data_IF_926538508043
#
_entry.id   IF_926538508043
#
_cell.length_a   1.000
_cell.length_b   1.000
_cell.length_c   1.000
_cell.angle_alpha   90.00
_cell.angle_beta   90.00
_cell.angle_gamma   90.00
#
_symmetry.space_group_name_H-M   'P 1'
#
loop_
_entity.id
_entity.type
_entity.pdbx_description
1 polymer ?
#
# COMPACT_ATOMS: atom_id res chain seq x y z
N UNK A 1 4.57 17.80 6.76
CA UNK A 1 4.88 16.55 5.88
C UNK A 1 4.83 16.63 5.07
N UNK A 2 5.43 15.82 4.32
CA UNK A 2 5.61 15.20 2.55
C UNK A 2 4.28 14.26 2.09
N UNK A 3 4.09 14.72 0.98
CA UNK A 3 3.07 13.81 0.23
C UNK A 3 3.15 12.35 0.92
N UNK A 4 3.71 11.50 0.55
CA UNK A 4 4.66 10.53 1.04
C UNK A 4 4.43 10.18 2.52
N UNK A 5 4.75 11.30 3.22
CA UNK A 5 4.73 11.03 4.91
C UNK A 5 3.02 10.94 5.39
N UNK A 6 2.06 11.78 4.89
CA UNK A 6 0.99 11.90 5.09
C UNK A 6 0.49 10.21 4.68
N UNK A 7 0.58 10.05 3.64
CA UNK A 7 0.28 8.70 2.85
C UNK A 7 0.78 7.13 3.93
N UNK A 8 1.96 7.46 4.13
CA UNK A 8 2.41 6.38 5.30
C UNK A 8 1.75 6.44 6.51
N UNK A 9 1.56 7.67 7.03
CA UNK A 9 0.35 7.68 8.40
C UNK A 9 -0.78 7.27 8.20
N UNK A 10 -1.47 7.76 7.20
CA UNK A 10 -3.33 7.29 6.32
C UNK A 10 -3.22 5.49 6.49
N UNK A 11 -1.89 5.38 6.06
CA UNK A 11 -1.69 3.55 5.76
C UNK A 11 -1.99 2.89 7.16
N UNK A 12 -0.96 3.45 7.96
CA UNK A 12 -0.69 2.86 9.55
C UNK A 12 -2.34 2.87 10.14
N UNK A 13 -2.75 4.17 10.06
CA UNK A 13 -4.22 4.99 10.48
C UNK A 13 -5.40 3.36 10.14
N UNK A 14 -5.72 3.34 9.09
CA UNK A 14 -6.02 1.82 8.12
C UNK A 14 -6.11 0.76 8.76
N UNK A 15 -4.81 0.37 8.54
CA UNK A 15 -4.18 -0.94 9.38
C UNK A 15 -4.33 -1.04 10.55
N UNK A 16 -4.09 -0.03 11.69
CA UNK A 16 -4.48 -0.25 13.09
C UNK A 16 -6.30 -0.16 13.52
N UNK A 17 -6.89 0.21 12.35
CA UNK A 17 -8.38 0.36 12.90
C UNK A 17 -9.11 -1.27 12.42
N UNK A 18 -8.35 -1.76 11.18
CA UNK A 18 -8.32 -3.69 10.83
C UNK A 18 -8.23 -3.61 12.76
N UNK A 19 -6.93 -3.98 13.14
CA UNK A 19 -6.71 -4.64 13.94
C UNK A 19 -7.35 -4.58 15.00
N UNK A 20 -7.88 -3.63 15.50
CA UNK A 20 -8.61 -3.10 16.72
C UNK A 20 -10.19 -3.80 16.51
N UNK A 21 -10.70 -3.23 15.17
CA UNK A 21 -11.80 -3.98 14.99
C UNK A 21 -12.10 -5.44 14.30
N UNK A 22 -11.38 -6.06 14.35
CA UNK A 22 -10.88 -7.54 13.72
C UNK A 22 -9.42 -8.17 13.48
N UNK A 23 -9.54 -8.64 14.79
CA UNK A 23 -7.95 -9.05 15.51
C UNK A 23 -7.82 -10.32 15.09
N UNK A 24 -8.66 -10.97 14.84
CA UNK A 24 -8.57 -12.64 14.74
C UNK A 24 -8.66 -12.71 13.22
N UNK A 25 -8.89 -11.99 12.52
CA UNK A 25 -9.11 -12.08 10.74
C UNK A 25 -7.85 -11.50 10.12
N UNK A 26 -7.63 -12.17 9.07
CA UNK A 26 -6.43 -11.49 8.21
C UNK A 26 -7.12 -11.10 7.45
N UNK A 27 -7.18 -9.40 7.40
CA UNK A 27 -7.66 -8.65 6.32
C UNK A 27 -6.61 -8.26 5.21
N UNK A 28 -6.84 -8.39 4.18
CA UNK A 28 -6.48 -8.16 2.88
C UNK A 28 -7.07 -6.66 2.50
N UNK A 29 -5.85 -5.93 2.73
CA UNK A 29 -6.37 -4.39 2.32
C UNK A 29 -5.55 -3.89 1.14
N UNK A 30 -6.59 -3.54 0.14
CA UNK A 30 -6.39 -3.35 -1.20
C UNK A 30 -6.24 -1.61 -0.90
N UNK A 31 -4.98 -1.02 -1.79
CA UNK A 31 -5.03 0.23 -2.20
C UNK A 31 -4.95 0.94 -2.99
N UNK A 32 -6.15 1.89 -3.56
CA UNK A 32 -6.04 2.65 -4.66
C UNK A 32 -6.02 4.31 -4.91
N UNK A 33 -5.78 4.36 -5.86
CA UNK A 33 -6.09 5.75 -6.32
C UNK A 33 -7.69 6.31 -5.77
N UNK A 34 -7.95 7.23 -5.61
CA UNK A 34 -8.86 7.98 -5.33
C UNK A 34 -8.88 9.24 -6.47
N UNK A 35 -10.03 8.80 -7.65
CA UNK A 35 -9.80 10.17 -8.78
C UNK A 35 -11.13 10.33 -8.51
N UNK A 36 -11.72 11.79 -8.51
CA UNK A 36 -13.55 12.40 -8.58
C UNK A 36 -13.12 13.41 -9.99
N UNK A 37 -14.41 13.16 -10.75
CA UNK A 37 -14.31 14.31 -11.77
C UNK A 37 -13.00 14.74 -12.38
N UNK A 38 -12.25 13.74 -12.69
CA UNK A 38 -10.98 13.59 -13.04
C UNK A 38 -9.71 14.28 -12.30
N UNK A 39 -10.30 14.57 -11.27
CA UNK A 39 -9.02 15.41 -10.35
C UNK A 39 -8.01 13.98 -9.30
N UNK A 40 -7.08 13.81 -8.61
CA UNK A 40 -6.74 13.55 -7.66
C UNK A 40 -7.43 14.02 -6.52
N UNK A 41 -8.38 13.30 -5.81
CA UNK A 41 -8.26 13.49 -4.59
C UNK A 41 -7.73 12.99 -3.34
N UNK A 42 -7.02 11.58 -3.73
CA UNK A 42 -6.48 11.03 -2.60
C UNK A 42 -6.02 9.41 -2.62
N UNK A 43 -7.10 8.64 -1.62
CA UNK A 43 -6.12 7.32 -1.71
C UNK A 43 -7.83 6.30 -1.34
N UNK A 44 -8.08 5.30 -2.04
CA UNK A 44 -9.22 4.48 -1.40
C UNK A 44 -8.50 2.83 -0.96
N UNK A 45 -8.86 2.68 0.18
CA UNK A 45 -8.86 1.69 1.04
C UNK A 45 -9.95 0.20 0.85
N UNK A 46 -9.61 -0.65 1.00
CA UNK A 46 -11.14 -1.33 0.35
C UNK A 46 -10.41 -2.66 1.27
N UNK A 47 -11.52 -3.40 1.98
CA UNK A 47 -11.59 -5.19 2.27
C UNK A 47 -12.61 -5.31 1.84
N UNK A 48 -12.97 -6.42 2.91
CA UNK A 48 -14.30 -7.28 2.60
C UNK A 48 -15.38 -6.68 3.98
N UNK A 49 -14.55 -5.59 4.75
CA UNK A 49 -15.58 -5.42 6.15
C UNK A 49 -15.70 -3.87 5.46
N UNK A 50 -15.23 -3.71 5.19
CA UNK A 50 -15.52 -1.89 4.86
C UNK A 50 -14.46 -1.64 4.00
N UNK A 51 -14.71 0.12 3.54
CA UNK A 51 -13.90 0.80 3.03
C UNK A 51 -13.40 2.11 3.93
N UNK A 52 -12.92 2.73 3.28
CA UNK A 52 -11.94 4.36 3.46
C UNK A 52 -11.08 4.89 2.29
N UNK A 53 -11.41 6.12 2.47
CA UNK A 53 -11.23 7.45 1.57
C UNK A 53 -10.38 8.00 2.78
N UNK A 54 -8.94 8.45 2.05
CA UNK A 54 -8.47 9.33 2.49
C UNK A 54 -8.35 10.71 1.59
N UNK A 55 -8.80 11.96 1.73
CA UNK A 55 -9.09 13.24 1.29
C UNK A 55 -7.55 13.90 1.47
N UNK A 56 -6.93 13.79 0.27
CA UNK A 56 -5.41 14.26 0.44
C UNK A 56 -5.03 16.17 0.48
N UNK A 57 -6.03 16.71 -0.09
CA UNK A 57 -6.17 17.95 0.41
C UNK A 57 -6.64 18.86 1.75
N UNK A 58 -7.88 17.80 2.05
CA UNK A 58 -8.32 17.99 3.69
C UNK A 58 -7.32 17.40 4.36
N UNK A 59 -6.80 16.35 4.27
CA UNK A 59 -5.98 15.75 5.31
C UNK A 59 -6.56 14.89 6.06
N UNK A 60 -7.88 14.09 5.59
CA UNK A 60 -8.85 13.67 6.42
C UNK A 60 -8.86 12.23 5.33
N UNK A 61 -9.20 11.20 7.02
CA UNK A 61 -9.50 9.63 6.22
C UNK A 61 -11.07 9.31 6.96
N UNK A 62 -11.78 9.04 6.12
CA UNK A 62 -13.17 8.66 6.98
C UNK A 62 -12.80 6.74 6.44
N UNK A 63 -13.67 6.13 7.12
CA UNK A 63 -14.06 4.75 7.04
C UNK A 63 -15.50 4.31 7.16
N UNK A 64 -15.78 3.64 6.17
CA UNK A 64 -17.57 3.27 6.01
C UNK A 64 -17.53 1.88 6.02
N UNK A 65 -18.63 1.58 6.47
CA UNK A 65 -19.18 -0.54 6.41
C UNK A 65 -19.25 -0.70 5.04
N UNK A 66 -19.67 -1.78 4.62
CA UNK A 66 -20.38 -2.30 3.80
C UNK A 66 -21.22 -1.88 2.87
N UNK A 67 -22.43 -1.00 3.47
CA UNK A 67 -23.56 -0.42 3.71
C UNK A 67 -23.14 1.09 3.42
N UNK A 68 -21.80 1.45 3.19
CA UNK A 68 -21.54 2.99 3.04
C UNK A 68 -21.50 3.54 4.00
N UNK A 69 -22.34 3.35 5.54
CA UNK A 69 -22.63 4.49 6.59
C UNK A 69 -21.05 4.46 6.86
N UNK A 70 -21.14 5.86 7.41
CA UNK A 70 -19.48 6.38 7.91
C UNK A 70 -19.39 5.91 9.33
N UNK A 71 -18.27 5.34 9.59
CA UNK A 71 -18.28 4.71 10.90
C UNK A 71 -17.06 5.54 11.52
N UNK A 72 -16.05 6.00 10.97
CA UNK A 72 -14.91 6.86 11.48
C UNK A 72 -14.68 8.16 10.79
N UNK A 73 -14.76 9.41 11.20
CA UNK A 73 -13.90 10.21 10.55
C UNK A 73 -12.82 10.86 11.49
N UNK A 74 -11.66 11.14 10.46
CA UNK A 74 -10.38 11.31 11.63
C UNK A 74 -9.75 12.63 10.18
N UNK A 75 -9.95 13.59 10.63
CA UNK A 75 -8.74 14.54 10.96
C UNK A 75 -6.47 14.53 10.94
N UNK A 76 -6.53 15.43 10.28
CA UNK A 76 -4.52 15.26 10.29
C UNK A 76 -4.71 15.49 11.73
N UNK A 77 -5.17 15.89 12.99
CA UNK A 77 -5.06 15.73 13.98
C UNK A 77 -5.24 14.47 15.11
N UNK A 78 -6.00 14.18 15.05
CA UNK A 78 -6.44 12.47 14.97
C UNK A 78 -6.36 11.41 14.90
N UNK A 79 -5.82 11.72 13.16
CA UNK A 79 -4.67 10.45 12.75
C UNK A 79 -2.86 10.06 13.58
N UNK A 80 -2.89 11.60 13.68
CA UNK A 80 -1.28 11.54 14.35
C UNK A 80 -1.75 10.96 15.82
N UNK A 81 -2.94 11.22 16.66
CA UNK A 81 -3.13 10.88 17.80
C UNK A 81 -3.15 9.76 17.48
N UNK A 82 -3.38 8.47 16.64
CA UNK A 82 -3.77 7.20 16.55
C UNK A 82 -2.48 6.73 16.02
N UNK A 83 -2.18 6.88 15.49
CA UNK A 83 -0.42 6.93 15.02
C UNK A 83 0.42 7.06 16.30
N UNK A 84 0.51 8.09 17.36
CA UNK A 84 0.90 8.04 18.79
C UNK A 84 0.48 7.01 19.60
N UNK A 85 -0.96 6.64 19.52
CA UNK A 85 -1.07 5.48 20.95
C UNK A 85 -0.61 4.13 20.40
N UNK A 86 -0.89 3.78 19.06
CA UNK A 86 -0.13 2.47 18.18
C UNK A 86 1.40 2.61 18.61
N UNK A 87 2.12 3.57 18.75
CA UNK A 87 3.53 3.25 18.81
C UNK A 87 3.52 3.18 20.36
N UNK A 88 3.39 3.42 21.31
CA UNK A 88 3.16 3.46 22.33
C UNK A 88 2.55 2.23 22.98
N UNK A 89 1.92 1.43 22.34
CA UNK A 89 1.27 0.06 22.55
C UNK A 89 1.81 -0.38 21.92
N UNK A 90 2.67 -0.75 20.79
CA UNK A 90 3.70 -1.76 20.25
C UNK A 90 5.03 -1.58 21.41
N UNK A 91 5.81 -0.11 21.88
CA UNK A 91 6.62 -0.10 22.48
C UNK A 91 6.65 -0.68 23.94
N UNK A 92 5.05 -0.72 24.68
CA UNK A 92 5.07 -1.64 25.92
C UNK A 92 5.04 -3.04 25.55
N UNK A 93 4.40 -3.27 24.76
CA UNK A 93 4.80 -5.11 23.75
C UNK A 93 6.29 -5.43 24.37
N UNK A 94 7.03 -4.76 23.42
CA UNK A 94 8.06 -5.28 22.88
C UNK A 94 9.14 -5.43 24.43
N UNK A 95 8.53 -4.10 24.97
CA UNK A 95 9.55 -4.58 26.79
C UNK A 95 9.27 -5.35 27.22
N UNK A 96 7.92 -6.04 27.09
CA UNK A 96 7.40 -6.76 28.51
C UNK A 96 8.02 -8.31 27.65
N UNK A 97 8.37 -8.50 26.53
CA UNK A 97 8.94 -9.43 25.65
C UNK A 97 10.45 -9.78 25.96
N UNK A 98 11.19 -8.79 26.69
CA UNK A 98 12.60 -8.78 26.84
C UNK A 98 13.23 -9.61 27.88
N UNK A 99 12.12 -9.92 28.58
CA UNK A 99 12.79 -10.95 29.55
C UNK A 99 12.97 -12.24 29.59
N UNK A 100 12.96 -13.08 28.60
CA UNK A 100 12.62 -14.69 29.22
C UNK A 100 14.31 -14.85 28.47
N UNK A 101 15.39 -14.95 29.03
CA UNK A 101 16.40 -15.65 28.99
C UNK A 101 17.18 -16.40 27.92
N UNK A 102 18.54 -16.03 27.44
CA UNK A 102 19.44 -17.09 26.92
C UNK A 102 20.05 -17.18 27.83
N UNK A 103 20.74 -18.35 28.50
CA UNK A 103 21.83 -18.69 28.63
C UNK A 103 23.08 -18.95 27.99
N UNK A 104 23.80 -17.95 28.62
CA UNK A 104 25.09 -18.01 27.33
C UNK A 104 26.44 -19.00 27.37
N UNK A 105 26.72 -19.58 26.28
CA UNK A 105 27.41 -20.30 25.73
C UNK A 105 28.39 -19.71 24.91
N UNK A 106 29.76 -20.30 25.14
CA UNK A 106 30.82 -19.74 25.02
C UNK A 106 31.12 -19.78 23.58
N UNK A 107 31.51 -18.75 22.77
CA UNK A 107 32.91 -18.74 21.86
C UNK A 107 33.72 -19.72 21.29
N UNK A 108 33.61 -20.03 20.71
CA UNK A 108 34.61 -20.94 19.54
C UNK A 108 34.99 -20.42 17.94
N UNK A 109 36.45 -19.80 17.73
CA UNK A 109 36.06 -19.22 16.45
C UNK A 109 36.76 -20.27 15.81
N UNK A 110 36.22 -20.25 14.39
CA UNK A 110 36.77 -21.21 13.39
C UNK A 110 36.78 -20.19 11.85
N UNK A 111 38.18 -19.87 11.63
CA UNK A 111 38.75 -19.17 10.36
C UNK A 111 38.25 -19.83 9.42
N UNK A 112 38.74 -19.16 8.39
CA UNK A 112 37.42 -19.32 6.92
C UNK A 112 38.57 -20.37 6.02
N UNK A 113 37.73 -21.32 5.24
CA UNK A 113 38.62 -21.99 4.22
C UNK A 113 38.12 -21.19 2.62
N UNK A 114 39.00 -21.49 1.83
CA UNK A 114 38.58 -20.36 0.44
C UNK A 114 38.58 -21.49 -0.83
N UNK A 115 38.31 -20.45 -1.38
CA UNK A 115 38.34 -20.90 -3.06
C UNK A 115 37.46 -21.94 -3.77
N UNK A 116 36.54 -21.84 -4.82
CA UNK A 116 36.45 -22.55 -6.22
C UNK A 116 35.27 -21.22 -6.79
N UNK A 117 36.49 -21.40 -7.77
CA UNK A 117 36.40 -20.88 -8.96
C UNK A 117 34.77 -20.41 -9.69
N UNK A 118 34.90 -19.24 -10.59
CA UNK A 118 33.47 -18.79 -11.03
C UNK A 118 32.93 -19.43 -12.34
N UNK A 119 31.49 -20.25 -12.53
CA UNK A 119 30.54 -20.53 -14.14
C UNK A 119 30.23 -19.54 -14.64
N UNK A 120 30.95 -19.74 -15.88
CA UNK A 120 30.22 -18.54 -17.32
C UNK A 120 29.05 -18.33 -17.58
N UNK A 121 29.02 -17.22 -18.14
CA UNK A 121 27.93 -16.44 -18.34
C UNK A 121 26.97 -17.16 -19.65
N UNK A 122 25.71 -17.96 -18.79
CA UNK A 122 24.61 -17.93 -20.40
C UNK A 122 24.18 -17.15 -20.87
N UNK A 123 24.49 -17.36 -22.33
CA UNK A 123 24.65 -16.31 -23.67
C UNK A 123 22.66 -16.53 -23.86
N UNK A 124 22.03 -15.96 -23.19
CA UNK A 124 20.78 -15.79 -23.88
C UNK A 124 20.90 -15.32 -25.25
N UNK A 125 19.95 -15.84 -26.68
CA UNK A 125 19.78 -15.66 -27.84
C UNK A 125 19.00 -14.77 -27.67
N UNK A 126 19.14 -13.07 -28.21
CA UNK A 126 18.66 -11.87 -28.70
C UNK A 126 17.39 -12.54 -29.68
N UNK A 127 15.70 -12.75 -29.60
CA UNK A 127 15.09 -12.83 -29.82
C UNK A 127 14.62 -11.50 -30.78
N UNK A 128 14.97 -10.53 -32.02
CA UNK A 128 14.19 -9.75 -32.42
C UNK A 128 12.96 -9.64 -33.01
N UNK A 129 12.27 -8.75 -32.34
CA UNK A 129 11.08 -8.30 -32.81
C UNK A 129 10.86 -7.82 -34.42
N UNK A 130 10.42 -8.17 -35.12
CA UNK A 130 9.96 -7.78 -36.58
C UNK A 130 9.20 -7.12 -36.46
N UNK A 131 9.20 -5.98 -36.85
CA UNK A 131 8.35 -4.85 -37.35
C UNK A 131 7.25 -5.21 -38.43
N UNK A 132 6.40 -5.39 -38.55
CA UNK A 132 5.31 -5.10 -39.19
C UNK A 132 4.69 -4.26 -39.49
N UNK A 133 5.24 -2.82 -40.12
CA UNK A 133 4.33 -2.17 -40.64
C UNK A 133 2.44 -2.30 -41.43
N UNK A 134 2.09 -2.04 -41.05
CA UNK A 134 0.36 -1.75 -42.31
C UNK A 134 -0.46 -0.98 -41.21
N UNK A 135 -0.68 0.50 -41.20
CA UNK A 135 -1.66 0.81 -41.60
C UNK A 135 -2.66 0.37 -42.51
N UNK A 136 -3.81 0.78 -42.20
CA UNK A 136 -4.68 1.35 -43.27
C UNK A 136 -5.29 2.40 -42.84
N UNK A 137 -5.61 3.51 -43.37
CA UNK A 137 -7.17 4.74 -42.87
C UNK A 137 -7.78 4.53 -43.21
N UNK A 138 -9.45 4.40 -42.89
CA UNK A 138 -10.32 4.39 -43.15
C UNK A 138 -10.89 5.55 -42.67
N UNK A 139 -10.93 6.95 -43.06
CA UNK A 139 -11.67 8.21 -43.01
C UNK A 139 -13.53 6.83 -43.40
N UNK A 140 -14.44 7.63 -42.07
CA UNK A 140 -15.85 7.69 -42.50
C UNK A 140 -15.98 8.92 -41.90
N UNK A 141 -16.31 9.95 -43.33
CA UNK A 141 -17.39 10.87 -43.44
C UNK A 141 -18.60 10.36 -43.81
N UNK A 142 -19.25 11.38 -43.39
CA UNK A 142 -20.88 10.99 -43.59
C UNK A 142 -21.89 11.28 -42.29
N UNK A 143 -22.57 11.90 -42.23
CA UNK A 143 -23.26 12.71 -42.64
C UNK A 143 -24.45 13.73 -42.26
N UNK A 144 -24.47 15.02 -42.46
CA UNK A 144 -24.94 16.13 -42.26
C UNK A 144 -26.43 15.86 -42.98
N UNK A 145 -27.22 16.48 -42.39
CA UNK A 145 -28.77 16.52 -42.57
C UNK A 145 -29.88 16.15 -41.73
N UNK A 146 -30.34 17.28 -40.66
CA UNK A 146 -30.94 18.39 -40.99
C UNK A 146 -32.52 18.18 -41.60
N UNK A 147 -33.57 18.82 -40.12
CA UNK A 147 -35.30 19.20 -40.92
C UNK A 147 -36.33 18.92 -39.55
N UNK A 148 -35.92 20.42 -39.11
CA UNK A 148 -36.82 21.13 -38.78
C UNK A 148 -38.21 20.37 -38.78
#
# INVERSE_FOLDING_TARGET
MTPSQQLARVRNCVHAYCQGQYPDESIDLHDSIFINNGFYCGRKFRCEQFSAIWFAEEDQLKIHDTDGACLVSWNAAEMSEQVQELHQKQALAQAENSEQTQPAVPTEPVEPTESVEPLAPSTLPMVAPEPQHQAPQHQTAGETRRAA
#
